data_IF_394208596890
#
_entry.id   IF_394208596890
#
_cell.length_a   1.000
_cell.length_b   1.000
_cell.length_c   1.000
_cell.angle_alpha   90.00
_cell.angle_beta   90.00
_cell.angle_gamma   90.00
#
_symmetry.space_group_name_H-M   'P 1'
#
loop_
_entity.id
_entity.type
_entity.pdbx_description
1 polymer ?
#
# COMPACT_ATOMS: atom_id res chain seq x y z
N UNK A 1 -7.20 39.23 -19.72
CA UNK A 1 -8.50 38.00 -19.89
C UNK A 1 -7.43 36.47 -19.80
N UNK A 2 -8.23 36.54 -18.19
CA UNK A 2 -7.45 35.15 -17.37
C UNK A 2 -7.99 33.82 -18.15
N UNK A 3 -6.98 32.68 -17.90
CA UNK A 3 -7.75 31.30 -18.18
C UNK A 3 -7.39 30.56 -17.14
N UNK A 4 -8.41 30.30 -16.46
CA UNK A 4 -8.46 29.47 -15.21
C UNK A 4 -8.39 28.14 -15.25
N UNK A 5 -7.26 27.26 -14.83
CA UNK A 5 -7.35 25.85 -14.65
C UNK A 5 -7.13 25.70 -13.13
N UNK A 6 -7.63 24.94 -12.70
CA UNK A 6 -8.44 24.06 -10.99
C UNK A 6 -7.08 23.54 -11.03
N UNK A 7 -5.80 23.59 -9.55
CA UNK A 7 -5.51 22.91 -9.06
C UNK A 7 -6.49 22.96 -7.79
N UNK A 8 -7.32 21.72 -7.84
CA UNK A 8 -7.17 21.18 -6.46
C UNK A 8 -6.69 20.97 -5.30
N UNK A 9 -6.52 21.83 -4.32
CA UNK A 9 -5.98 22.46 -3.46
C UNK A 9 -6.74 21.42 -2.03
N UNK A 10 -5.48 20.54 -2.07
CA UNK A 10 -5.63 20.18 -1.03
C UNK A 10 -5.57 20.66 0.55
N UNK A 11 -6.08 21.33 0.88
CA UNK A 11 -5.69 21.82 1.73
C UNK A 11 -5.54 21.39 3.54
N UNK A 12 -3.78 21.47 3.09
CA UNK A 12 -3.59 20.73 4.43
C UNK A 12 -3.68 21.24 6.12
N UNK A 13 -4.76 22.37 6.25
CA UNK A 13 -5.07 22.92 7.30
C UNK A 13 -5.47 22.65 8.82
N UNK A 14 -5.47 20.98 8.51
CA UNK A 14 -5.92 20.30 9.53
C UNK A 14 -5.10 19.23 10.57
N UNK A 15 -3.89 19.51 10.07
CA UNK A 15 -2.33 18.76 10.55
C UNK A 15 -2.12 19.71 11.40
N UNK A 16 -1.97 18.77 13.01
CA UNK A 16 -1.34 20.17 14.24
C UNK A 16 0.34 20.71 13.63
N UNK A 17 -0.41 22.03 13.21
CA UNK A 17 0.80 22.65 12.67
C UNK A 17 1.24 23.66 14.03
N UNK A 18 2.63 23.27 14.70
CA UNK A 18 2.88 23.79 15.71
C UNK A 18 3.77 24.91 15.06
N UNK A 19 3.31 26.03 15.04
CA UNK A 19 4.19 27.13 14.29
C UNK A 19 4.83 27.87 15.61
N UNK A 20 5.75 27.40 15.57
CA UNK A 20 6.99 28.25 16.85
C UNK A 20 7.74 29.25 15.79
N UNK A 21 7.07 30.24 16.62
CA UNK A 21 7.81 31.73 16.13
C UNK A 21 9.11 31.93 17.42
N UNK A 22 10.09 31.95 16.32
CA UNK A 22 11.38 32.39 16.88
C UNK A 22 12.13 33.23 15.71
N UNK A 23 13.17 33.78 16.10
CA UNK A 23 13.53 34.51 15.01
C UNK A 23 14.62 34.49 14.51
N UNK A 24 14.34 34.66 12.96
CA UNK A 24 15.64 34.32 11.80
C UNK A 24 15.89 33.19 11.15
N UNK A 25 14.60 32.89 10.52
CA UNK A 25 14.89 31.97 8.95
C UNK A 25 13.17 31.63 8.43
N UNK A 26 12.19 32.44 7.44
CA UNK A 26 10.96 31.96 7.03
C UNK A 26 10.60 30.82 6.39
N UNK A 27 11.38 29.77 6.34
CA UNK A 27 11.21 28.35 5.66
C UNK A 27 11.87 26.96 5.76
N UNK A 28 11.76 27.14 7.35
CA UNK A 28 11.61 25.95 7.82
C UNK A 28 10.27 24.90 8.08
N UNK A 29 9.61 24.11 7.39
CA UNK A 29 8.67 23.54 7.60
C UNK A 29 9.28 22.21 8.41
N UNK A 30 8.78 22.42 9.81
CA UNK A 30 9.23 21.60 10.73
C UNK A 30 7.99 20.11 10.66
N UNK A 31 8.49 19.18 10.28
CA UNK A 31 7.20 17.88 10.82
C UNK A 31 7.57 17.39 12.16
N UNK A 32 6.43 17.02 12.86
CA UNK A 32 6.83 16.40 14.13
C UNK A 32 7.51 15.14 14.24
N UNK A 33 7.50 14.27 12.97
CA UNK A 33 7.58 12.46 12.57
C UNK A 33 8.90 12.69 11.76
N UNK A 34 9.26 13.46 11.12
CA UNK A 34 10.20 13.43 9.97
C UNK A 34 11.53 14.19 10.21
N UNK A 35 11.54 15.59 11.02
CA UNK A 35 12.19 16.68 11.17
C UNK A 35 12.60 17.68 9.74
N UNK A 36 13.41 18.45 10.76
CA UNK A 36 13.73 19.54 9.29
C UNK A 36 14.19 18.85 7.71
N UNK A 37 12.91 19.53 7.04
CA UNK A 37 12.89 19.24 5.92
C UNK A 37 14.14 19.96 5.40
N UNK A 38 15.16 19.78 5.24
CA UNK A 38 16.51 20.08 3.96
C UNK A 38 16.74 19.62 3.16
N UNK A 39 16.84 20.40 2.22
CA UNK A 39 17.22 19.71 0.41
C UNK A 39 18.55 18.72 0.24
N UNK A 40 19.15 18.27 0.94
CA UNK A 40 19.55 17.54 1.62
C UNK A 40 19.70 15.97 2.17
N UNK A 41 18.44 16.06 2.61
CA UNK A 41 17.75 14.63 3.08
C UNK A 41 16.72 13.90 2.11
N UNK A 42 16.06 12.63 2.28
CA UNK A 42 15.74 11.72 1.23
C UNK A 42 14.40 12.38 1.96
N UNK A 43 13.39 12.89 0.67
CA UNK A 43 12.52 13.39 1.36
C UNK A 43 11.12 12.50 1.30
N UNK A 44 10.86 12.19 2.36
CA UNK A 44 9.88 11.12 2.38
C UNK A 44 8.12 11.64 2.25
N UNK A 45 8.22 13.04 2.14
CA UNK A 45 6.90 13.47 1.41
C UNK A 45 6.40 13.39 0.03
N UNK A 46 7.49 12.99 -0.26
CA UNK A 46 7.07 13.05 -2.01
C UNK A 46 6.62 11.98 -2.81
N UNK A 47 5.99 11.29 -2.67
CA UNK A 47 5.00 10.24 -2.12
C UNK A 47 3.33 10.80 -2.39
N UNK A 48 3.55 11.47 -2.77
CA UNK A 48 1.33 12.12 -2.71
C UNK A 48 0.84 11.45 -3.14
N UNK A 49 -0.40 11.49 -2.05
CA UNK A 49 -1.71 10.57 -2.40
C UNK A 49 -1.78 9.10 -3.20
N UNK A 50 -1.76 10.20 -4.54
CA UNK A 50 -1.41 9.25 -5.46
C UNK A 50 -0.54 8.10 -5.31
N UNK A 51 0.80 8.80 -5.61
CA UNK A 51 2.01 7.69 -5.69
C UNK A 51 1.61 7.01 -4.39
N UNK A 52 1.10 7.00 -3.01
CA UNK A 52 0.87 5.99 -2.47
C UNK A 52 -0.79 5.14 -2.49
N UNK A 53 -1.69 5.83 -3.28
CA UNK A 53 -2.37 4.87 -3.78
C UNK A 53 -2.09 4.11 -4.76
N UNK A 54 -1.37 3.88 -5.40
CA UNK A 54 -0.79 3.23 -6.56
C UNK A 54 0.22 2.09 -6.43
N UNK A 55 1.00 3.08 -5.22
CA UNK A 55 1.67 1.46 -4.83
C UNK A 55 0.93 0.27 -3.58
N UNK A 56 -0.02 0.87 -3.15
CA UNK A 56 -1.00 -0.11 -2.42
C UNK A 56 -2.10 -1.03 -3.32
N UNK A 57 -2.51 -0.05 -4.23
CA UNK A 57 -3.15 -0.81 -5.40
C UNK A 57 -2.41 -2.09 -5.96
N UNK A 58 -1.27 -1.70 -6.55
CA UNK A 58 -0.20 -2.60 -7.01
C UNK A 58 -0.02 -3.64 -6.20
N UNK A 59 0.18 -3.72 -5.20
CA UNK A 59 0.25 -4.41 -3.65
C UNK A 59 -0.69 -5.70 -4.17
N UNK A 60 -1.78 -5.19 -3.35
CA UNK A 60 -3.10 -5.89 -3.41
C UNK A 60 -3.47 -6.51 -4.95
N UNK A 61 -3.53 -6.11 -5.93
CA UNK A 61 -4.13 -6.12 -7.13
C UNK A 61 -3.23 -7.23 -7.45
N UNK A 62 -2.01 -7.28 -7.16
CA UNK A 62 -0.88 -8.58 -7.78
C UNK A 62 -0.95 -9.61 -7.20
N UNK A 63 -1.39 -9.74 -5.84
CA UNK A 63 -1.45 -10.58 -4.84
C UNK A 63 -3.31 -11.32 -5.20
N UNK A 64 -4.25 -10.49 -5.62
CA UNK A 64 -5.43 -10.68 -5.55
C UNK A 64 -5.61 -11.76 -6.93
N UNK A 65 -5.19 -11.17 -7.83
CA UNK A 65 -5.20 -11.73 -9.76
C UNK A 65 -4.71 -13.38 -9.54
N UNK A 66 -3.37 -13.73 -8.96
CA UNK A 66 -2.72 -14.73 -9.10
C UNK A 66 -3.85 -15.85 -8.35
N UNK A 67 -4.60 -15.28 -6.99
CA UNK A 67 -5.59 -16.69 -6.07
C UNK A 67 -6.56 -16.24 -6.94
N UNK A 68 -7.06 -15.01 -7.45
CA UNK A 68 -8.80 -15.21 -7.59
C UNK A 68 -9.18 -16.43 -8.65
N UNK A 69 -8.71 -16.96 -9.48
CA UNK A 69 -8.64 -18.01 -10.84
C UNK A 69 -9.12 -19.37 -9.75
N UNK A 70 -7.56 -19.55 -8.96
CA UNK A 70 -8.27 -20.82 -7.97
C UNK A 70 -9.37 -20.77 -6.79
N UNK A 71 -9.65 -19.65 -6.29
CA UNK A 71 -10.55 -19.31 -5.13
C UNK A 71 -12.05 -20.21 -6.06
N UNK A 72 -12.39 -18.85 -7.58
CA UNK A 72 -13.44 -19.42 -8.01
C UNK A 72 -13.74 -21.22 -8.31
N UNK A 73 -12.57 -21.55 -9.04
CA UNK A 73 -12.92 -23.29 -9.64
C UNK A 73 -12.94 -23.95 -8.15
N UNK A 74 -12.67 -23.60 -6.61
CA UNK A 74 -13.34 -24.43 -5.67
C UNK A 74 -14.64 -23.98 -4.83
N UNK A 75 -14.52 -22.69 -5.13
CA UNK A 75 -16.09 -22.52 -4.63
C UNK A 75 -17.39 -22.03 -5.85
N UNK A 76 -16.54 -22.05 -7.00
CA UNK A 76 -17.87 -21.76 -8.10
C UNK A 76 -17.92 -20.40 -8.02
N UNK A 77 -18.63 -19.88 -9.58
CA UNK A 77 -18.69 -18.73 -9.94
C UNK A 77 -19.74 -18.16 -9.29
N UNK A 78 -21.29 -18.64 -9.08
CA UNK A 78 -22.13 -17.57 -8.14
C UNK A 78 -21.71 -17.59 -6.84
N UNK A 79 -21.48 -19.07 -6.05
CA UNK A 79 -20.80 -18.40 -4.53
C UNK A 79 -19.70 -17.52 -4.36
N UNK A 80 -18.91 -17.80 -5.33
CA UNK A 80 -17.67 -16.92 -4.96
C UNK A 80 -17.61 -15.19 -5.33
N UNK A 81 -18.51 -15.18 -6.21
CA UNK A 81 -18.86 -13.56 -6.49
C UNK A 81 -19.57 -13.19 -4.93
N UNK A 82 -20.28 -13.60 -4.82
CA UNK A 82 -21.46 -13.67 -3.36
C UNK A 82 -20.62 -13.02 -2.23
N UNK A 83 -19.41 -13.94 -2.28
CA UNK A 83 -18.62 -13.97 -1.12
C UNK A 83 -17.39 -12.49 -1.51
N UNK A 84 -17.20 -12.63 -2.58
CA UNK A 84 -16.43 -11.26 -2.88
C UNK A 84 -17.53 -9.90 -2.66
N UNK A 85 -18.37 -9.73 -3.15
CA UNK A 85 -19.19 -8.78 -2.94
C UNK A 85 -19.34 -8.37 -1.27
N UNK A 86 -19.79 -9.64 -0.65
CA UNK A 86 -19.98 -9.20 1.04
C UNK A 86 -18.50 -8.79 1.98
N UNK A 87 -17.29 -9.26 1.31
CA UNK A 87 -15.96 -8.67 1.74
C UNK A 87 -15.92 -7.50 1.44
N UNK A 88 -16.14 -7.11 0.12
CA UNK A 88 -15.82 -5.74 -0.32
C UNK A 88 -16.86 -4.67 0.30
N UNK A 89 -18.53 -4.53 0.76
CA UNK A 89 -19.30 -3.92 1.48
C UNK A 89 -18.41 -3.91 3.21
N UNK A 90 -17.67 -5.45 3.64
CA UNK A 90 -17.68 -5.66 5.14
C UNK A 90 -16.12 -4.00 5.17
N UNK A 91 -15.07 -4.68 3.60
CA UNK A 91 -14.08 -3.72 4.28
C UNK A 91 -14.15 -2.39 3.89
N UNK A 92 -15.33 -1.57 2.92
CA UNK A 92 -15.46 0.01 2.34
C UNK A 92 -16.27 0.14 3.44
N UNK A 93 -16.81 -0.53 4.60
CA UNK A 93 -17.84 0.26 5.59
C UNK A 93 -16.53 0.44 6.64
N UNK A 94 -15.50 -0.91 6.67
CA UNK A 94 -14.43 -0.57 7.82
C UNK A 94 -13.66 0.51 6.97
N UNK A 95 -13.23 1.00 6.36
CA UNK A 95 -12.52 1.89 5.76
C UNK A 95 -12.85 3.53 6.13
N UNK A 96 -14.63 3.19 5.32
CA UNK A 96 -14.90 4.56 6.06
C UNK A 96 -15.38 4.94 7.52
N UNK A 97 -14.94 4.16 8.26
CA UNK A 97 -15.05 4.27 9.74
C UNK A 97 -13.78 4.59 10.06
N UNK A 98 -12.89 4.37 9.88
CA UNK A 98 -11.60 4.42 9.97
C UNK A 98 -10.99 5.39 9.62
N UNK A 99 -11.67 6.22 8.32
CA UNK A 99 -11.24 7.48 7.78
C UNK A 99 -12.02 8.62 8.73
N UNK A 100 -12.97 8.60 8.91
CA UNK A 100 -13.91 9.46 9.84
C UNK A 100 -12.84 9.20 11.13
N UNK A 101 -12.38 7.85 11.64
CA UNK A 101 -12.01 8.51 12.78
C UNK A 101 -10.77 9.45 12.91
N UNK A 102 -9.99 9.14 11.49
CA UNK A 102 -8.14 9.31 11.32
C UNK A 102 -8.50 11.47 11.13
N UNK A 103 -9.75 11.72 9.96
CA UNK A 103 -10.11 12.58 10.32
C UNK A 103 -10.46 13.81 12.04
N UNK A 104 -11.16 12.65 12.57
CA UNK A 104 -11.28 13.38 13.73
C UNK A 104 -10.47 13.25 14.87
N UNK A 105 -9.27 12.61 14.84
CA UNK A 105 -7.87 12.31 15.77
C UNK A 105 -6.91 12.36 14.77
N UNK A 106 -6.31 13.73 14.29
CA UNK A 106 -5.06 13.58 13.63
C UNK A 106 -3.82 13.20 14.56
N UNK A 107 -3.73 13.11 16.01
CA UNK A 107 -2.66 12.72 16.45
C UNK A 107 -2.90 11.43 16.55
N UNK A 108 -3.19 10.61 16.21
CA UNK A 108 -3.01 9.22 16.36
C UNK A 108 -2.34 9.01 14.88
N UNK A 109 -1.52 8.24 14.79
CA UNK A 109 -0.81 7.71 13.82
C UNK A 109 -0.17 6.27 14.05
N UNK A 110 -0.67 5.80 14.78
CA UNK A 110 -0.35 3.76 14.30
C UNK A 110 -1.93 3.16 15.53
N UNK A 111 -1.83 1.89 14.62
CA UNK A 111 -2.87 1.18 15.90
C UNK A 111 -2.48 1.16 17.35
N UNK A 112 -1.38 1.13 17.62
CA UNK A 112 -0.72 0.86 18.93
C UNK A 112 -1.85 2.28 19.52
N UNK A 113 -1.53 3.39 19.13
CA UNK A 113 -1.74 4.45 19.80
C UNK A 113 -4.08 4.31 20.03
N UNK A 114 -4.02 3.82 18.82
CA UNK A 114 -6.09 3.66 18.69
C UNK A 114 -6.00 2.40 19.75
N UNK A 115 -5.54 1.89 20.00
CA UNK A 115 -5.30 0.68 21.62
C UNK A 115 -5.08 1.09 22.71
N UNK A 116 -4.13 2.36 23.07
CA UNK A 116 -3.85 3.26 24.02
C UNK A 116 -5.22 4.00 24.18
N UNK A 117 -6.11 4.70 23.10
CA UNK A 117 -7.24 5.40 23.24
C UNK A 117 -8.37 4.45 23.71
N UNK A 118 -8.18 3.35 23.30
CA UNK A 118 -9.77 2.41 23.42
C UNK A 118 -9.64 1.73 24.99
N UNK A 119 -8.61 1.21 25.52
CA UNK A 119 -8.32 0.48 26.39
C UNK A 119 -7.16 0.81 27.49
N UNK A 120 -6.65 2.19 27.64
CA UNK A 120 -5.36 2.51 27.77
C UNK A 120 -4.16 1.67 28.08
N UNK A 121 -2.92 2.13 28.84
CA UNK A 121 -2.00 1.16 28.92
C UNK A 121 -2.18 -0.25 28.41
N UNK A 122 -3.26 -0.65 28.75
CA UNK A 122 -2.79 -2.42 28.47
C UNK A 122 -3.50 -2.53 26.89
N UNK A 123 -4.62 -1.75 26.31
CA UNK A 123 -4.90 -1.87 25.25
C UNK A 123 -4.28 -1.40 23.94
N UNK A 124 -3.00 -0.54 24.86
CA UNK A 124 -1.52 -0.02 24.09
C UNK A 124 -0.46 -1.29 23.87
N UNK A 125 -0.48 -2.41 24.73
CA UNK A 125 0.80 -3.12 24.86
C UNK A 125 0.22 -4.69 24.23
N UNK A 126 -1.58 -4.83 23.90
CA UNK A 126 -1.75 -5.44 23.50
C UNK A 126 -2.32 -5.81 22.34
N UNK A 127 -2.69 -4.75 21.43
CA UNK A 127 -2.97 -3.94 19.96
C UNK A 127 -1.75 -3.71 19.48
N UNK A 128 -0.91 -3.12 20.72
CA UNK A 128 1.03 -2.70 19.59
C UNK A 128 1.63 -4.17 19.41
N UNK A 129 1.62 -4.60 20.70
CA UNK A 129 2.13 -6.14 20.47
C UNK A 129 2.06 -7.15 19.98
N UNK A 130 0.20 -6.90 19.43
CA UNK A 130 -0.36 -8.25 19.11
C UNK A 130 -0.03 -7.64 17.48
N UNK A 131 -0.19 -6.21 17.31
CA UNK A 131 -0.07 -5.96 15.77
C UNK A 131 1.23 -5.96 15.55
N UNK A 132 2.23 -5.59 16.00
CA UNK A 132 3.84 -5.46 15.68
C UNK A 132 4.55 -6.74 15.84
N UNK A 133 3.99 -7.90 16.55
CA UNK A 133 4.56 -9.01 16.52
C UNK A 133 4.07 -10.34 15.30
N UNK A 134 2.28 -10.11 15.51
CA UNK A 134 1.57 -11.27 15.29
C UNK A 134 1.35 -10.53 13.08
N UNK A 135 0.92 -9.45 13.41
CA UNK A 135 0.37 -9.25 12.06
C UNK A 135 1.32 -8.29 11.31
N UNK A 136 2.26 -7.95 11.91
CA UNK A 136 3.77 -7.53 10.96
C UNK A 136 4.33 -8.89 10.76
N UNK A 137 4.62 -9.61 11.24
CA UNK A 137 5.81 -11.00 10.98
C UNK A 137 4.92 -12.14 9.85
N UNK A 138 3.87 -12.09 10.41
CA UNK A 138 2.79 -12.90 9.48
C UNK A 138 2.34 -12.30 8.33
N UNK A 139 2.36 -10.93 8.06
CA UNK A 139 2.23 -10.16 6.75
C UNK A 139 3.49 -10.51 6.37
N UNK A 140 4.32 -10.09 6.82
CA UNK A 140 6.29 -9.83 6.10
C UNK A 140 6.47 -11.30 5.49
N UNK A 141 6.37 -12.55 6.24
CA UNK A 141 6.55 -13.60 5.82
C UNK A 141 5.72 -14.56 4.73
N UNK A 142 4.40 -14.18 5.00
CA UNK A 142 3.45 -14.59 4.26
C UNK A 142 3.33 -13.68 2.71
N UNK A 143 3.29 -12.57 2.70
CA UNK A 143 3.15 -11.60 1.61
C UNK A 143 4.36 -11.47 0.86
N UNK A 144 6.05 -11.60 1.36
CA UNK A 144 6.70 -11.57 1.11
C UNK A 144 7.46 -12.91 0.44
N UNK A 145 6.64 -13.97 0.70
CA UNK A 145 6.57 -15.38 0.25
C UNK A 145 5.55 -15.41 -0.87
N UNK A 146 4.26 -14.91 -1.16
CA UNK A 146 3.69 -14.72 -2.10
C UNK A 146 4.14 -14.35 -3.19
N UNK A 147 4.91 -13.15 -3.08
CA UNK A 147 5.47 -12.33 -3.87
C UNK A 147 6.69 -12.97 -4.96
N UNK A 148 7.27 -13.60 -3.79
CA UNK A 148 8.15 -14.66 -4.16
C UNK A 148 7.69 -15.77 -5.21
N UNK A 149 7.03 -15.93 -4.78
CA UNK A 149 6.26 -17.46 -5.28
C UNK A 149 5.66 -16.77 -6.67
N UNK A 150 4.82 -15.44 -7.03
CA UNK A 150 4.84 -15.60 -8.16
C UNK A 150 5.66 -14.92 -8.86
N UNK A 151 6.48 -14.42 -8.40
CA UNK A 151 7.90 -14.12 -9.38
C UNK A 151 7.85 -15.14 -10.13
N UNK A 152 8.26 -16.07 -9.17
CA UNK A 152 8.83 -17.51 -9.84
C UNK A 152 8.09 -18.06 -10.58
N UNK A 153 6.66 -18.19 -10.68
CA UNK A 153 6.10 -18.82 -11.43
C UNK A 153 6.21 -18.00 -12.82
N UNK A 154 6.35 -16.40 -12.78
CA UNK A 154 6.36 -15.74 -14.16
C UNK A 154 7.57 -15.79 -14.57
N UNK A 155 8.84 -16.03 -14.20
CA UNK A 155 9.88 -16.60 -14.81
C UNK A 155 9.94 -17.68 -15.24
N UNK A 156 9.43 -18.80 -14.46
CA UNK A 156 8.94 -20.36 -15.55
C UNK A 156 8.12 -20.22 -16.72
N UNK A 157 7.33 -19.52 -16.55
CA UNK A 157 6.59 -19.47 -17.73
C UNK A 157 7.26 -18.62 -18.90
N UNK A 158 7.95 -17.58 -18.43
CA UNK A 158 8.77 -17.14 -19.38
C UNK A 158 9.99 -18.29 -20.05
N UNK A 159 10.40 -18.76 -19.30
CA UNK A 159 11.88 -19.77 -19.52
C UNK A 159 11.71 -21.16 -20.26
N UNK A 160 10.09 -21.10 -20.11
CA UNK A 160 9.83 -22.80 -20.83
C UNK A 160 9.96 -23.62 -19.59
N UNK A 161 10.19 -23.70 -18.32
CA UNK A 161 10.88 -24.70 -17.01
C UNK A 161 12.46 -25.09 -17.34
N UNK A 162 13.02 -23.51 -17.95
CA UNK A 162 14.66 -23.57 -18.44
C UNK A 162 15.38 -24.32 -16.58
N UNK A 163 15.01 -24.78 -15.54
CA UNK A 163 15.61 -24.94 -13.82
C UNK A 163 13.94 -24.98 -13.10
N UNK A 164 14.48 -25.53 -12.32
CA UNK A 164 13.74 -25.89 -10.68
C UNK A 164 13.16 -24.70 -10.02
N UNK A 165 11.81 -24.97 -10.06
CA UNK A 165 11.45 -23.50 -8.97
C UNK A 165 12.36 -22.73 -8.44
N UNK A 166 12.99 -23.59 -7.02
CA UNK A 166 13.52 -23.55 -6.14
C UNK A 166 14.77 -22.32 -6.33
N UNK A 167 15.61 -22.42 -7.45
CA UNK A 167 16.60 -21.60 -8.26
C UNK A 167 15.77 -20.22 -8.39
N UNK A 168 14.59 -19.95 -9.36
CA UNK A 168 14.25 -19.17 -9.76
C UNK A 168 13.26 -18.13 -8.22
N UNK A 169 12.97 -19.07 -7.17
CA UNK A 169 12.66 -18.18 -5.94
C UNK A 169 13.97 -17.56 -5.31
N UNK A 170 14.95 -18.34 -5.39
CA UNK A 170 16.22 -17.62 -4.87
C UNK A 170 17.01 -16.42 -5.75
N UNK A 171 16.73 -16.39 -7.17
CA UNK A 171 16.99 -15.14 -7.62
C UNK A 171 16.00 -14.16 -8.03
N UNK A 172 14.87 -14.49 -7.73
CA UNK A 172 14.12 -13.42 -6.84
C UNK A 172 14.03 -13.00 -5.59
N UNK A 173 14.28 -13.55 -4.36
CA UNK A 173 14.96 -12.80 -3.27
C UNK A 173 16.22 -12.57 -3.59
N UNK A 174 17.26 -12.74 -3.88
CA UNK A 174 18.30 -11.40 -4.29
C UNK A 174 17.91 -10.29 -4.70
N UNK A 175 17.14 -10.29 -6.05
CA UNK A 175 16.74 -9.68 -6.78
C UNK A 175 15.92 -8.69 -5.45
N UNK A 176 15.09 -9.07 -4.58
CA UNK A 176 14.38 -8.34 -3.86
C UNK A 176 14.76 -7.74 -2.81
N UNK A 177 16.04 -8.22 -2.48
CA UNK A 177 16.94 -7.88 -1.29
C UNK A 177 17.44 -6.46 -1.67
N UNK A 178 18.16 -6.67 -2.93
CA UNK A 178 18.51 -5.47 -3.64
C UNK A 178 17.54 -4.50 -4.12
N UNK A 179 16.80 -4.58 -4.00
CA UNK A 179 15.62 -3.68 -4.58
C UNK A 179 15.02 -2.80 -3.33
N UNK A 180 15.13 -4.06 -2.53
CA UNK A 180 14.95 -3.42 -0.71
C UNK A 180 15.42 -2.39 -0.34
N UNK A 181 16.72 -2.37 -0.52
CA UNK A 181 17.68 -1.52 -0.36
C UNK A 181 17.80 -0.11 -0.59
N UNK A 182 16.39 0.66 -1.84
CA UNK A 182 16.34 1.25 -2.47
C UNK A 182 15.31 2.28 -1.83
N UNK A 183 15.79 2.87 -0.31
CA UNK A 183 15.00 3.81 0.36
C UNK A 183 13.89 4.91 0.05
N UNK A 184 14.15 5.22 -1.27
CA UNK A 184 13.60 6.93 -1.29
C UNK A 184 12.27 6.38 -2.82
N UNK A 185 11.00 6.24 -1.47
CA UNK A 185 9.57 6.17 -1.84
C UNK A 185 9.60 7.11 -3.21
N UNK A 186 9.95 8.69 -3.78
CA UNK A 186 9.90 9.17 -5.12
C UNK A 186 10.04 8.08 -5.95
N UNK A 187 11.02 7.36 -5.99
CA UNK A 187 11.78 6.63 -6.96
C UNK A 187 10.97 5.17 -7.37
N UNK A 188 10.23 4.87 -6.11
CA UNK A 188 9.30 3.56 -6.13
C UNK A 188 8.39 3.91 -6.79
N UNK A 189 7.59 5.37 -6.43
CA UNK A 189 5.75 5.84 -7.17
C UNK A 189 6.36 5.45 -8.73
N UNK A 190 7.47 5.68 -9.29
CA UNK A 190 7.61 5.59 -11.08
C UNK A 190 7.36 3.83 -11.20
N UNK A 191 8.22 2.99 -10.28
CA UNK A 191 7.98 2.02 -10.61
C UNK A 191 6.78 0.88 -10.30
N UNK A 192 5.99 1.90 -9.19
CA UNK A 192 4.60 1.72 -9.21
C UNK A 192 3.65 1.51 -10.34
N UNK A 193 4.10 2.61 -11.17
CA UNK A 193 2.81 3.61 -12.06
C UNK A 193 2.56 2.23 -13.31
N UNK A 194 4.67 1.90 -13.51
CA UNK A 194 4.92 1.23 -14.32
C UNK A 194 4.32 0.17 -14.37
N UNK A 195 4.62 -1.21 -12.99
CA UNK A 195 3.56 -2.10 -13.10
C UNK A 195 2.38 -1.87 -12.82
N UNK A 196 1.49 -0.75 -12.33
CA UNK A 196 0.18 -0.92 -12.14
C UNK A 196 -0.61 -0.26 -13.63
N UNK A 197 0.08 0.34 -14.62
CA UNK A 197 -0.49 0.05 -16.02
C UNK A 197 0.36 -1.10 -16.55
N UNK A 198 1.61 -1.97 -16.22
CA UNK A 198 1.69 -3.39 -16.73
C UNK A 198 0.47 -4.37 -16.50
N UNK A 199 0.06 -4.04 -15.15
CA UNK A 199 -1.12 -5.01 -15.02
C UNK A 199 -2.56 -4.93 -15.57
N UNK A 200 -2.97 -3.50 -15.73
CA UNK A 200 -4.72 -3.31 -16.38
C UNK A 200 -4.28 -3.57 -17.66
N UNK A 201 -2.83 -3.41 -18.22
CA UNK A 201 -2.68 -4.29 -19.44
C UNK A 201 -2.97 -5.52 -19.90
N UNK A 202 -2.70 -6.09 -18.99
CA UNK A 202 -3.18 -7.59 -18.79
C UNK A 202 -4.21 -7.61 -18.81
N UNK A 203 -4.79 -7.39 -17.77
CA UNK A 203 -6.14 -7.53 -17.45
C UNK A 203 -7.13 -6.14 -17.56
N UNK A 204 -7.45 -5.76 -18.97
CA UNK A 204 -8.29 -4.73 -19.35
C UNK A 204 -9.47 -4.78 -18.75
N UNK A 205 -9.93 -4.29 -17.78
CA UNK A 205 -11.94 -4.11 -17.31
C UNK A 205 -12.43 -4.42 -18.19
N UNK A 206 -12.53 -4.12 -19.83
CA UNK A 206 -13.37 -4.36 -20.53
C UNK A 206 -13.34 -6.20 -21.01
N UNK A 207 -12.87 -6.66 -20.26
CA UNK A 207 -12.83 -8.04 -20.34
C UNK A 207 -13.82 -8.50 -19.60
N UNK A 208 -14.92 -8.19 -18.57
CA UNK A 208 -15.66 -8.77 -17.91
C UNK A 208 -16.80 -8.67 -18.55
N UNK A 209 -16.78 -6.99 -19.68
CA UNK A 209 -18.04 -7.18 -20.63
C UNK A 209 -18.15 -7.68 -21.54
N UNK A 210 -16.90 -8.61 -21.92
CA UNK A 210 -16.91 -9.95 -23.43
C UNK A 210 -17.75 -11.11 -23.15
N UNK A 211 -18.61 -11.11 -22.01
CA UNK A 211 -19.35 -12.24 -21.72
C UNK A 211 -20.43 -12.78 -22.81
N UNK A 212 -20.62 -12.26 -23.84
CA UNK A 212 -21.69 -12.58 -24.98
C UNK A 212 -21.00 -13.11 -26.28
N UNK A 213 -20.62 -14.21 -27.24
CA UNK A 213 -20.17 -14.64 -28.04
C UNK A 213 -20.61 -16.22 -27.93
#
# INVERSE_FOLDING_TARGET
MGSNKDKTEYSDTGLGQVVVEGPDDPDILHDEVFGTITDQGPNYRNVGWLGSAALMMKSQIGLGVLSIPGAFDTLGLIPGVLCLLAVAVITTWSNHIVGVFKLNHPEIYGVADVGAMISGRLGREILGAGFALCISLADLTFGAGSGMLGASIGFNAVSTHGTCTAVFVAATAMAVICLSSIRTLGRLSLLAWGGLISLLVAVPPTSAEDGTG
#
